data_IF_889493295769
#
_entry.id   IF_889493295769
#
_cell.length_a   1.000
_cell.length_b   1.000
_cell.length_c   1.000
_cell.angle_alpha   90.00
_cell.angle_beta   90.00
_cell.angle_gamma   90.00
#
_symmetry.space_group_name_H-M   'P 1'
#
loop_
_entity.id
_entity.type
_entity.pdbx_description
1 polymer ?
#
# COMPACT_ATOMS: atom_id res chain seq x y z
N UNK A 1 -14.41 6.88 4.44
CA UNK A 1 -13.05 6.44 4.08
C UNK A 1 -13.51 4.96 4.12
N UNK A 2 -13.36 4.15 3.16
CA UNK A 2 -13.65 2.95 3.02
C UNK A 2 -12.25 1.76 3.23
N UNK A 3 -11.87 1.06 4.46
CA UNK A 3 -11.06 0.14 4.43
C UNK A 3 -11.18 -1.25 3.84
N UNK A 4 -10.14 -1.64 2.85
CA UNK A 4 -10.42 -3.00 2.03
C UNK A 4 -8.77 -4.10 2.14
N UNK A 5 -9.02 -4.84 2.51
CA UNK A 5 -7.78 -5.88 2.65
C UNK A 5 -8.11 -6.63 1.40
N UNK A 6 -7.45 -7.28 1.05
CA UNK A 6 -7.57 -7.90 -0.44
C UNK A 6 -6.68 -9.15 -0.17
N UNK A 7 -7.23 -10.37 -0.50
CA UNK A 7 -7.21 -11.57 -0.28
C UNK A 7 -6.13 -12.30 -0.91
N UNK A 8 -5.40 -11.66 -1.66
CA UNK A 8 -4.36 -12.00 -2.58
C UNK A 8 -3.15 -11.90 -1.43
N UNK A 9 -2.31 -12.37 -1.71
CA UNK A 9 -0.64 -12.50 -0.71
C UNK A 9 0.04 -13.40 -0.70
N UNK A 10 -0.02 -14.61 -1.59
CA UNK A 10 0.69 -15.94 -1.97
C UNK A 10 2.12 -15.72 -3.01
N UNK A 11 1.29 -14.62 -3.87
CA UNK A 11 2.18 -14.64 -5.15
C UNK A 11 3.70 -14.36 -4.55
N UNK A 12 4.33 -14.03 -6.29
CA UNK A 12 5.37 -12.71 -6.17
C UNK A 12 4.99 -11.61 -5.72
N UNK A 13 6.02 -11.08 -5.72
CA UNK A 13 5.81 -9.23 -5.73
C UNK A 13 5.33 -8.55 -7.19
N UNK A 14 6.25 -9.41 -8.12
CA UNK A 14 6.06 -8.77 -9.49
C UNK A 14 4.35 -8.50 -10.15
N UNK A 15 3.56 -9.49 -9.60
CA UNK A 15 1.86 -9.48 -9.82
C UNK A 15 1.16 -8.19 -9.02
N UNK A 16 1.84 -7.99 -7.67
CA UNK A 16 1.21 -7.03 -6.78
C UNK A 16 1.88 -5.43 -7.11
N UNK A 17 3.15 -5.37 -7.57
CA UNK A 17 3.78 -4.01 -7.92
C UNK A 17 3.45 -3.62 -9.26
N UNK A 18 3.48 -4.57 -10.30
CA UNK A 18 2.87 -4.59 -11.69
C UNK A 18 1.41 -3.87 -11.52
N UNK A 19 0.83 -4.38 -10.91
CA UNK A 19 -0.85 -3.81 -10.65
C UNK A 19 -0.93 -2.21 -10.20
N UNK A 20 0.34 -2.02 -9.14
CA UNK A 20 -0.11 -0.30 -8.27
C UNK A 20 1.01 0.34 -8.88
N UNK A 21 2.09 0.09 -10.06
CA UNK A 21 2.88 0.69 -10.22
C UNK A 21 3.31 0.67 -11.88
N UNK A 22 2.60 -0.17 -12.30
CA UNK A 22 2.60 -0.90 -13.77
C UNK A 22 3.91 -1.67 -13.87
N UNK A 23 3.52 -2.29 -14.75
CA UNK A 23 5.04 -3.25 -15.57
C UNK A 23 6.25 -2.03 -15.94
N UNK A 24 5.78 -1.08 -16.12
CA UNK A 24 7.19 -0.47 -16.31
C UNK A 24 7.06 0.85 -15.38
N UNK A 25 6.63 0.43 -14.01
CA UNK A 25 7.02 1.44 -12.99
C UNK A 25 6.46 3.03 -13.02
N UNK A 26 5.92 3.06 -14.14
CA UNK A 26 5.36 4.35 -14.96
C UNK A 26 3.70 4.35 -14.91
N UNK A 27 2.82 3.40 -14.50
CA UNK A 27 1.29 3.52 -14.02
C UNK A 27 0.61 5.36 -14.48
N UNK A 28 -0.11 5.29 -14.88
CA UNK A 28 -0.76 6.90 -15.38
C UNK A 28 -1.66 6.74 -13.87
N UNK A 29 -1.69 8.14 -13.10
CA UNK A 29 -2.36 8.63 -11.67
C UNK A 29 -2.47 7.43 -10.48
N UNK A 30 -0.74 6.94 -10.34
CA UNK A 30 0.22 6.02 -9.53
C UNK A 30 1.06 7.03 -8.80
N UNK A 31 1.43 7.05 -7.87
CA UNK A 31 2.53 7.94 -7.16
C UNK A 31 2.32 7.21 -6.26
N UNK A 32 3.91 6.83 -5.82
CA UNK A 32 4.82 6.06 -4.38
C UNK A 32 4.50 7.56 -3.35
N UNK A 33 3.82 7.07 -2.86
CA UNK A 33 4.04 7.90 -1.22
C UNK A 33 4.97 7.63 -0.18
N UNK A 34 5.11 6.35 0.06
CA UNK A 34 6.38 5.91 1.19
C UNK A 34 6.53 4.38 0.42
N UNK A 35 7.81 4.34 1.73
CA UNK A 35 8.56 2.81 1.82
C UNK A 35 9.02 2.85 0.22
N UNK A 36 9.88 1.59 0.05
CA UNK A 36 10.86 1.32 -0.80
C UNK A 36 10.36 -0.17 -1.78
N UNK A 37 10.63 0.27 -2.59
CA UNK A 37 9.67 -0.73 -3.36
C UNK A 37 10.84 -1.98 -3.80
N UNK A 38 11.96 -2.01 -3.59
CA UNK A 38 13.14 -2.90 -3.60
C UNK A 38 13.11 -3.96 -2.43
N UNK A 39 13.33 -3.39 -1.42
CA UNK A 39 13.30 -4.01 -0.26
C UNK A 39 12.17 -4.37 -0.31
N UNK A 40 10.56 -3.91 -0.56
CA UNK A 40 9.62 -4.79 -0.76
C UNK A 40 9.61 -6.00 -1.46
N UNK A 41 9.98 -5.48 -2.96
CA UNK A 41 9.98 -7.01 -3.55
C UNK A 41 11.07 -7.97 -2.96
N UNK A 42 11.86 -7.56 -2.27
CA UNK A 42 12.89 -8.81 -1.83
C UNK A 42 12.35 -9.47 -0.53
N UNK A 43 12.14 -8.45 0.22
CA UNK A 43 11.20 -9.22 1.24
C UNK A 43 10.07 -10.37 1.02
N UNK A 44 9.03 -10.08 0.24
CA UNK A 44 8.17 -10.71 -0.27
C UNK A 44 8.58 -11.90 -1.04
N UNK A 45 9.51 -11.74 -2.23
CA UNK A 45 10.13 -13.10 -2.60
C UNK A 45 11.16 -14.04 -1.96
N UNK A 46 11.36 -13.66 -0.85
CA UNK A 46 12.42 -14.42 -0.09
C UNK A 46 11.40 -14.88 1.07
N UNK A 47 10.17 -14.42 1.58
CA UNK A 47 9.10 -15.26 2.54
C UNK A 47 9.09 -16.55 2.38
N UNK A 48 9.56 -17.06 3.41
CA UNK A 48 9.13 -18.75 3.47
C UNK A 48 7.33 -18.91 3.70
N UNK A 49 6.99 -17.94 4.13
CA UNK A 49 5.38 -17.93 4.34
C UNK A 49 4.54 -18.40 3.25
N UNK A 50 2.94 -18.99 3.37
CA UNK A 50 2.14 -19.25 2.61
C UNK A 50 1.74 -17.64 2.25
N UNK A 51 1.45 -17.00 3.19
CA UNK A 51 1.14 -15.69 3.03
C UNK A 51 2.03 -14.91 3.08
N UNK A 52 2.61 -14.35 2.09
CA UNK A 52 3.72 -13.80 1.77
C UNK A 52 4.21 -11.91 2.42
N UNK A 53 2.59 -11.20 1.99
CA UNK A 53 2.55 -10.67 2.30
C UNK A 53 0.94 -9.72 2.45
N UNK A 54 0.48 -8.93 2.89
CA UNK A 54 -0.87 -8.19 3.22
C UNK A 54 -0.67 -6.79 2.52
N UNK A 55 -1.86 -6.81 1.74
CA UNK A 55 -2.47 -5.08 0.50
C UNK A 55 -3.84 -5.07 1.08
N UNK A 56 -4.14 -4.11 0.37
CA UNK A 56 -5.38 -3.42 0.31
C UNK A 56 -4.93 -2.36 -0.01
N UNK A 57 -6.47 -1.46 0.60
CA UNK A 57 -6.62 0.41 0.34
C UNK A 57 -7.51 1.32 1.27
N UNK A 58 -7.02 2.36 1.43
CA UNK A 58 -8.25 3.20 1.87
C UNK A 58 -8.78 4.20 0.42
N UNK A 59 -10.61 3.82 0.85
CA UNK A 59 -11.02 4.70 -0.24
C UNK A 59 -11.53 5.72 0.12
N UNK A 60 -11.41 6.74 -0.58
CA UNK A 60 -11.85 8.27 -0.03
C UNK A 60 -13.12 8.58 -1.44
N UNK A 61 -13.70 9.15 -0.84
CA UNK A 61 -15.20 9.91 -1.19
C UNK A 61 -14.23 11.10 -2.42
N UNK A 62 -13.94 11.82 -1.80
CA UNK A 62 -13.13 12.59 -2.32
C UNK A 62 -11.71 12.80 -3.90
N UNK A 63 -11.65 13.77 -4.24
CA UNK A 63 -10.85 13.58 -5.28
C UNK A 63 -9.29 13.46 -4.76
N UNK A 64 -8.92 14.31 -4.11
CA UNK A 64 -8.01 14.33 -3.15
C UNK A 64 -7.84 14.60 -1.93
N UNK A 65 -6.68 14.93 -1.20
CA UNK A 65 -6.96 15.33 -0.06
C UNK A 65 -5.58 16.53 0.27
N UNK A 66 -4.98 16.91 1.01
CA UNK A 66 -3.69 17.62 1.45
C UNK A 66 -2.63 16.44 1.96
N UNK A 67 -1.36 17.14 1.73
CA UNK A 67 -0.38 16.16 1.91
C UNK A 67 -0.47 15.56 3.58
N UNK A 68 -0.17 16.77 3.76
CA UNK A 68 0.02 16.44 5.72
C UNK A 68 -1.53 15.70 6.13
N UNK A 69 -2.69 15.77 5.38
CA UNK A 69 -3.89 14.73 5.73
C UNK A 69 -3.65 13.13 5.59
N UNK A 70 -2.87 13.34 4.27
CA UNK A 70 -2.78 11.96 3.97
C UNK A 70 -1.59 11.19 4.33
N UNK A 71 -0.31 11.86 5.02
CA UNK A 71 0.55 11.48 6.18
C UNK A 71 -0.26 10.83 7.20
N UNK A 72 -1.03 12.06 7.83
CA UNK A 72 -1.60 11.65 9.06
C UNK A 72 -2.52 10.14 8.68
N UNK A 73 -3.19 10.25 7.93
CA UNK A 73 -3.84 9.11 7.85
C UNK A 73 -2.71 7.51 8.11
N UNK A 74 -1.99 7.71 6.51
CA UNK A 74 -0.94 6.83 6.49
C UNK A 74 -0.64 6.26 8.44
N UNK A 75 -0.18 7.06 9.18
CA UNK A 75 0.87 6.77 10.48
C UNK A 75 -0.45 6.44 11.20
N UNK A 76 -1.61 6.94 11.27
CA UNK A 76 -2.41 6.52 11.88
C UNK A 76 -2.96 4.70 11.67
N UNK A 77 -3.32 4.28 10.23
CA UNK A 77 -3.46 3.37 10.01
C UNK A 77 -2.42 2.39 10.21
N UNK A 78 -0.97 2.79 10.08
CA UNK A 78 -0.03 2.17 10.77
C UNK A 78 0.35 1.62 12.27
N UNK A 79 -0.41 2.80 12.64
CA UNK A 79 -0.17 2.44 14.43
C UNK A 79 -1.15 1.40 14.43
N UNK A 80 -2.34 1.52 13.98
CA UNK A 80 -3.16 0.33 14.20
C UNK A 80 -3.25 -1.28 13.98
N UNK A 81 -2.46 -1.21 13.11
CA UNK A 81 -2.07 -2.29 12.09
C UNK A 81 -0.10 -3.20 13.19
N UNK A 82 0.27 -1.62 13.70
CA UNK A 82 1.68 -2.63 14.33
C UNK A 82 1.68 -1.83 15.69
N UNK A 83 1.01 -1.39 16.73
CA UNK A 83 0.42 -0.70 18.13
C UNK A 83 2.31 -1.46 19.07
N UNK A 84 2.54 -2.34 18.53
CA UNK A 84 3.86 -2.68 19.13
C UNK A 84 5.29 -2.45 18.46
N UNK A 85 5.34 -2.15 17.54
CA UNK A 85 6.35 -2.15 16.62
C UNK A 85 6.81 -0.56 16.38
N UNK A 86 7.78 -0.41 16.32
CA UNK A 86 8.20 0.99 15.48
C UNK A 86 8.64 0.38 14.29
N UNK A 87 8.67 1.84 13.74
CA UNK A 87 8.44 2.22 11.95
C UNK A 87 9.96 1.97 11.87
N UNK A 88 10.96 1.28 12.19
CA UNK A 88 12.32 0.78 11.60
C UNK A 88 11.74 -0.97 11.57
N UNK A 89 10.91 -1.06 12.50
CA UNK A 89 10.97 -2.74 12.25
C UNK A 89 9.51 -3.29 11.48
N UNK A 90 9.03 -2.89 10.55
CA UNK A 90 8.39 -3.28 9.40
C UNK A 90 8.43 -2.96 7.95
N UNK A 91 8.10 -2.91 7.50
CA UNK A 91 7.94 -2.38 5.91
C UNK A 91 6.65 -2.20 4.90
N UNK A 92 6.31 -1.14 5.28
CA UNK A 92 4.45 -0.76 4.41
C UNK A 92 5.29 0.04 3.23
N UNK A 93 4.47 -0.44 1.68
CA UNK A 93 4.37 0.33 0.66
C UNK A 93 3.41 0.99 0.76
N UNK A 94 3.30 2.76 0.19
CA UNK A 94 2.27 3.45 -0.10
C UNK A 94 2.21 4.14 -1.22
N UNK A 95 0.83 3.42 -2.25
CA UNK A 95 1.17 3.91 -3.45
C UNK A 95 -0.49 4.20 -3.95
N UNK A 96 -0.52 5.91 -4.10
CA UNK A 96 -1.44 6.69 -4.23
C UNK A 96 -1.90 6.35 -6.16
N UNK A 97 -3.18 6.11 -6.04
CA UNK A 97 -4.22 5.77 -7.38
C UNK A 97 -5.39 6.64 -7.20
N UNK A 98 -5.57 7.55 -8.30
CA UNK A 98 -6.29 8.59 -8.43
C UNK A 98 -7.23 8.37 -10.14
N UNK A 99 -7.44 7.14 -10.27
CA UNK A 99 -8.05 6.66 -11.48
C UNK A 99 -9.60 6.25 -11.56
N UNK A 100 -10.05 5.94 -10.32
CA UNK A 100 -11.61 5.40 -10.26
C UNK A 100 -12.52 6.50 -10.37
N UNK A 101 -13.37 6.28 -11.04
CA UNK A 101 -14.27 7.68 -11.00
C UNK A 101 -15.69 7.25 -9.50
N UNK A 102 -15.93 8.40 -9.06
CA UNK A 102 -16.73 9.14 -7.96
C UNK A 102 -17.92 9.12 -9.31
N UNK A 103 -19.31 7.93 -9.01
CA UNK A 103 -20.47 8.48 -9.95
C UNK A 103 -21.25 9.30 -9.63
N UNK A 104 -21.23 10.23 -8.43
CA UNK A 104 -21.89 11.72 -8.11
C UNK A 104 -21.34 12.42 -8.27
N UNK A 105 -20.14 12.85 -8.94
CA UNK A 105 -19.15 14.36 -9.23
C UNK A 105 -18.72 13.87 -10.55
N UNK A 106 -18.44 12.71 -10.90
CA UNK A 106 -17.82 12.67 -12.36
C UNK A 106 -16.62 12.95 -12.15
N UNK A 107 -15.73 12.94 -10.62
CA UNK A 107 -14.14 13.32 -10.58
C UNK A 107 -13.82 11.89 -10.17
N UNK A 108 -12.56 11.55 -10.36
CA UNK A 108 -11.36 10.54 -9.90
C UNK A 108 -11.77 10.75 -8.42
N UNK A 109 -11.55 9.39 -7.62
CA UNK A 109 -11.29 9.16 -6.49
C UNK A 109 -9.99 9.32 -5.58
N UNK A 110 -9.42 9.60 -4.80
CA UNK A 110 -8.51 8.77 -3.82
C UNK A 110 -8.43 7.67 -3.25
N UNK A 111 -7.74 7.00 -3.86
CA UNK A 111 -7.07 5.48 -2.86
C UNK A 111 -5.71 5.64 -2.36
N UNK A 112 -5.45 5.48 -1.36
CA UNK A 112 -4.26 5.12 -0.73
C UNK A 112 -4.05 3.29 -0.81
N UNK A 113 -3.17 2.74 -1.72
CA UNK A 113 -3.24 1.39 -1.28
C UNK A 113 -1.71 0.81 -0.64
N UNK A 114 -1.78 -0.10 0.34
CA UNK A 114 -0.73 -0.05 1.08
C UNK A 114 -0.55 -1.94 0.69
N UNK A 115 0.85 -2.31 0.81
CA UNK A 115 2.00 -3.73 0.67
C UNK A 115 2.59 -3.66 1.87
N UNK A 116 2.41 -4.80 2.89
CA UNK A 116 3.05 -4.97 3.78
C UNK A 116 3.63 -6.51 3.73
N UNK A 117 4.75 -6.70 3.47
CA UNK A 117 5.62 -7.99 3.76
C UNK A 117 5.35 -8.63 4.56
N UNK A 118 5.06 -9.82 4.68
CA UNK A 118 4.53 -10.15 6.50
C UNK A 118 5.86 -11.02 7.25
N UNK A 119 6.94 -9.90 7.49
CA UNK A 119 7.67 -10.07 8.44
C UNK A 119 8.17 -8.95 9.04
N UNK A 120 8.82 -9.06 10.46
CA UNK A 120 9.30 -8.49 10.91
C UNK A 120 10.65 -7.96 10.99
N UNK A 121 11.13 -6.85 11.01
CA UNK A 121 12.65 -6.41 10.54
C UNK A 121 13.77 -7.06 11.74
N UNK A 122 13.01 -6.88 12.65
CA UNK A 122 13.99 -7.02 13.85
C UNK A 122 14.43 -8.83 13.99
N UNK A 123 13.64 -9.47 13.94
CA UNK A 123 13.44 -10.92 14.10
C UNK A 123 13.65 -11.76 12.74
N UNK A 124 13.65 -11.42 11.60
CA UNK A 124 13.53 -11.91 10.82
C UNK A 124 12.09 -12.40 10.54
#
# INVERSE_FOLDING_TARGET
MIVDFFRHGSGLSKNCLDYLLGEDREREQALLLSGDVELTAQLIDSSPFAKKYTSGCLSFYEHDLNDQDKQQIMQNFEQCLFPALDPDQYQILWVQHQDKVNQDTGETRLELNFVIPNVELSTG
#
